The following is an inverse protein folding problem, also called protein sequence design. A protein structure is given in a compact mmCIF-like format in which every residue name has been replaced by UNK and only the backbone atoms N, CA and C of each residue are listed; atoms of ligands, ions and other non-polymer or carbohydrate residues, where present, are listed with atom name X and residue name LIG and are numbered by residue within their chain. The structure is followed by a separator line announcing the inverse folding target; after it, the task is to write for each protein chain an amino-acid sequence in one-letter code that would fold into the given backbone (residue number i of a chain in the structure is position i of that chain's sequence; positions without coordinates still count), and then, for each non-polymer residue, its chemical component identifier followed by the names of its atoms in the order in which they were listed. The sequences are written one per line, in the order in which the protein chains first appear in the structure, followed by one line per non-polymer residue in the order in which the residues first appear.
data_IF_669065064223
#
_entry.id   IF_669065064223
#
_cell.length_a   1.000
_cell.length_b   1.000
_cell.length_c   1.000
_cell.angle_alpha   90.00
_cell.angle_beta   90.00
_cell.angle_gamma   90.00
#
_symmetry.space_group_name_H-M   'P 1'
#
loop_
_entity.id
_entity.type
_entity.pdbx_description
1 polymer ?
#
# COMPACT_ATOMS: atom_id res chain seq x y z
N UNK A 1 -15.06 28.13 -10.65
CA UNK A 1 -16.02 27.22 -10.13
C UNK A 1 -15.34 25.56 -10.38
N UNK A 2 -15.42 25.41 -8.89
CA UNK A 2 -14.81 23.95 -9.25
C UNK A 2 -15.72 22.76 -9.93
N UNK A 3 -16.10 21.98 -10.86
CA UNK A 3 -16.85 21.43 -11.81
C UNK A 3 -16.63 19.84 -10.33
N UNK A 4 -17.04 19.41 -10.09
CA UNK A 4 -16.85 17.94 -8.95
C UNK A 4 -16.51 16.57 -10.78
N UNK A 5 -15.91 16.11 -10.42
CA UNK A 5 -15.44 15.01 -11.73
C UNK A 5 -17.01 14.48 -11.06
N UNK A 6 -17.94 13.66 -11.81
CA UNK A 6 -18.98 13.20 -11.35
C UNK A 6 -18.35 11.65 -11.89
N UNK A 7 -18.12 10.67 -11.06
CA UNK A 7 -17.73 9.62 -11.16
C UNK A 7 -18.97 8.92 -11.61
N UNK A 8 -19.13 8.11 -12.25
CA UNK A 8 -20.11 6.85 -12.36
C UNK A 8 -20.53 6.49 -11.37
N UNK A 9 -22.05 6.07 -11.45
CA UNK A 9 -23.08 5.46 -9.93
C UNK A 9 -22.23 3.88 -10.00
N UNK A 10 -22.01 3.62 -8.68
CA UNK A 10 -21.74 2.55 -7.82
C UNK A 10 -22.41 0.91 -9.05
N UNK A 11 -21.95 -0.15 -8.90
CA UNK A 11 -22.81 -1.17 -9.92
C UNK A 11 -23.34 -1.84 -8.93
N UNK A 12 -22.73 -2.13 -7.82
CA UNK A 12 -23.26 -2.54 -6.46
C UNK A 12 -24.44 -2.07 -5.60
N UNK A 13 -24.37 -1.02 -5.51
CA UNK A 13 -25.63 -0.01 -4.53
C UNK A 13 -26.03 1.39 -5.01
N UNK A 14 -25.57 1.57 -6.53
CA UNK A 14 -26.21 2.44 -7.26
C UNK A 14 -25.79 3.97 -6.46
N UNK A 15 -25.03 4.04 -5.39
CA UNK A 15 -24.85 5.51 -4.60
C UNK A 15 -23.40 6.00 -5.79
N UNK A 16 -23.84 7.33 -5.76
CA UNK A 16 -21.96 7.96 -6.45
C UNK A 16 -20.57 7.26 -5.87
N UNK A 17 -19.58 7.57 -6.42
CA UNK A 17 -18.67 6.63 -6.51
C UNK A 17 -17.72 7.75 -5.76
N UNK A 18 -16.72 7.22 -4.81
CA UNK A 18 -15.88 8.49 -4.16
C UNK A 18 -14.75 9.06 -4.75
N UNK A 19 -14.80 7.79 -5.70
CA UNK A 19 -13.13 7.41 -6.93
C UNK A 19 -13.60 7.21 -7.76
N UNK A 20 -12.47 6.66 -8.76
CA UNK A 20 -12.84 6.37 -10.16
C UNK A 20 -12.65 5.01 -9.68
N UNK A 21 -13.94 3.87 -10.38
CA UNK A 21 -13.89 2.53 -10.06
C UNK A 21 -14.35 2.21 -8.31
N UNK A 22 -14.19 2.93 -7.36
CA UNK A 22 -14.25 2.97 -6.25
C UNK A 22 -15.35 3.57 -5.84
N UNK A 23 -15.91 2.82 -5.00
CA UNK A 23 -17.10 2.96 -4.18
C UNK A 23 -17.42 2.93 -2.42
N UNK A 24 -17.07 3.98 -1.49
CA UNK A 24 -16.46 3.80 -0.14
C UNK A 24 -17.73 2.86 0.24
N UNK A 25 -19.02 2.72 0.07
CA UNK A 25 -19.90 2.24 1.00
C UNK A 25 -20.10 0.65 0.75
N UNK A 26 -19.57 0.61 -0.27
CA UNK A 26 -19.30 -0.88 -0.71
C UNK A 26 -18.49 -1.36 -0.05
N UNK A 27 -16.73 -0.76 -0.51
CA UNK A 27 -15.43 -1.19 -0.28
C UNK A 27 -15.27 -1.78 1.24
N UNK A 28 -16.30 -0.76 1.99
CA UNK A 28 -16.04 -0.84 3.57
C UNK A 28 -16.81 -2.09 3.89
N UNK A 29 -17.23 -2.75 3.15
CA UNK A 29 -18.10 -3.83 3.10
C UNK A 29 -17.49 -5.56 3.15
N UNK A 30 -17.09 -4.72 1.98
CA UNK A 30 -16.14 -6.44 1.51
C UNK A 30 -14.62 -6.26 2.33
N UNK A 31 -14.36 -4.74 3.06
CA UNK A 31 -13.06 -5.06 3.70
C UNK A 31 -13.24 -5.59 5.22
N UNK A 32 -14.94 -5.57 5.66
CA UNK A 32 -14.74 -5.74 7.17
C UNK A 32 -15.47 -7.40 6.92
N UNK A 33 -15.43 -7.65 5.83
CA UNK A 33 -15.82 -9.31 5.57
C UNK A 33 -14.44 -10.08 5.86
N UNK A 34 -13.46 -9.43 5.33
CA UNK A 34 -12.28 -9.56 5.28
C UNK A 34 -11.42 -9.28 6.49
N UNK A 35 -11.45 -8.67 7.37
CA UNK A 35 -10.72 -8.25 8.25
C UNK A 35 -9.99 -9.37 8.87
N UNK A 36 -10.29 -10.51 9.27
CA UNK A 36 -10.12 -12.01 10.21
C UNK A 36 -8.65 -12.55 9.11
N UNK A 37 -8.34 -11.97 7.82
CA UNK A 37 -7.80 -12.76 7.11
C UNK A 37 -6.40 -11.88 7.07
N UNK A 38 -6.46 -10.36 7.06
CA UNK A 38 -5.44 -9.17 7.40
C UNK A 38 -5.03 -8.76 8.81
N UNK A 39 -4.55 -10.05 9.34
CA UNK A 39 -4.27 -10.16 10.59
C UNK A 39 -2.40 -10.15 10.55
N UNK A 40 -2.03 -9.20 11.19
CA UNK A 40 -0.67 -9.39 11.79
C UNK A 40 0.13 -10.29 12.76
N UNK A 41 -0.88 -10.53 13.58
CA UNK A 41 -0.67 -10.93 15.45
C UNK A 41 -0.85 -9.70 15.78
N UNK A 42 -0.69 -8.43 15.72
CA UNK A 42 -0.71 -7.32 16.57
C UNK A 42 -1.76 -6.53 16.69
N UNK A 43 -2.26 -6.42 17.50
CA UNK A 43 -3.80 -5.98 17.31
C UNK A 43 -3.76 -4.15 17.11
N UNK A 44 -2.93 -3.84 17.51
CA UNK A 44 -2.65 -2.15 16.97
C UNK A 44 -2.46 -2.01 15.75
N UNK A 45 -1.45 -2.76 15.23
CA UNK A 45 -1.40 -2.65 13.80
C UNK A 45 -2.49 -3.13 12.92
N UNK A 46 -3.34 -4.22 13.52
CA UNK A 46 -4.64 -4.78 12.54
C UNK A 46 -5.17 -3.52 12.70
N UNK A 47 -5.74 -3.02 14.25
CA UNK A 47 -6.90 -1.91 14.12
C UNK A 47 -6.27 -0.91 13.19
N UNK A 48 -5.12 -0.29 13.23
CA UNK A 48 -4.61 0.26 12.38
C UNK A 48 -5.01 0.58 10.80
N UNK A 49 -4.72 -0.60 10.40
CA UNK A 49 -4.97 -1.21 8.67
C UNK A 49 -6.52 -1.27 8.79
N UNK A 50 -7.25 -1.30 9.51
CA UNK A 50 -8.79 -1.30 9.45
C UNK A 50 -9.42 -0.30 9.63
N UNK A 51 -8.85 0.85 10.34
CA UNK A 51 -9.30 2.23 10.41
C UNK A 51 -9.13 2.86 8.82
N UNK A 52 -8.04 2.40 8.68
CA UNK A 52 -7.60 3.25 7.56
C UNK A 52 -8.59 2.39 6.29
N UNK A 53 -8.78 1.08 5.98
CA UNK A 53 -9.46 0.44 5.15
C UNK A 53 -10.60 1.31 5.11
N UNK A 54 -11.30 1.22 6.50
CA UNK A 54 -12.55 2.54 6.26
C UNK A 54 -12.72 3.74 6.10
N UNK A 55 -11.70 4.08 6.47
CA UNK A 55 -11.53 5.70 5.83
C UNK A 55 -11.02 6.06 4.54
N UNK A 56 -10.19 4.96 3.66
CA UNK A 56 -9.95 4.97 2.06
C UNK A 56 -11.18 5.78 1.13
N UNK A 57 -10.75 6.34 0.43
CA UNK A 57 -11.57 6.86 -0.40
C UNK A 57 -11.40 6.60 -2.22
N UNK A 58 -9.75 5.76 -2.15
CA UNK A 58 -9.82 5.17 -3.69
C UNK A 58 -8.48 4.58 -3.10
N UNK A 59 -8.66 2.92 -3.94
CA UNK A 59 -7.66 2.62 -4.11
C UNK A 59 -6.32 2.80 -3.49
N UNK A 60 -5.74 3.77 -3.92
CA UNK A 60 -4.30 3.92 -3.47
C UNK A 60 -4.14 4.02 -2.04
N UNK A 61 -5.10 4.60 -1.50
CA UNK A 61 -4.84 4.86 0.05
C UNK A 61 -5.21 3.41 0.91
N UNK A 62 -5.89 2.52 0.25
CA UNK A 62 -5.97 1.40 0.97
C UNK A 62 -4.19 0.50 1.45
N UNK A 63 -4.26 0.60 2.96
CA UNK A 63 -3.03 -0.39 3.25
C UNK A 63 -3.49 -1.44 3.57
N UNK A 64 -3.00 -2.36 3.42
CA UNK A 64 -2.84 -4.23 3.46
C UNK A 64 -1.44 -4.59 4.66
N UNK A 65 -2.04 -5.40 5.38
CA UNK A 65 -1.14 -6.41 6.09
C UNK A 65 -0.64 -7.44 5.02
N UNK A 66 0.45 -7.25 4.54
CA UNK A 66 0.80 -8.35 3.53
C UNK A 66 2.02 -9.60 4.69
N UNK A 67 1.73 -10.68 4.38
CA UNK A 67 2.57 -11.86 4.99
C UNK A 67 4.00 -11.74 4.08
N UNK A 68 4.99 -11.93 5.18
CA UNK A 68 6.30 -12.27 4.08
C UNK A 68 6.52 -12.50 3.11
N UNK A 69 5.76 -13.94 3.07
CA UNK A 69 5.87 -15.09 2.32
C UNK A 69 5.32 -14.81 0.98
N UNK A 70 4.51 -13.71 0.84
CA UNK A 70 4.26 -12.90 -0.57
C UNK A 70 5.65 -12.24 -1.12
N UNK A 71 6.54 -12.03 -0.57
CA UNK A 71 7.80 -11.19 -0.79
C UNK A 71 8.85 -11.93 -1.52
N UNK A 72 9.41 -11.83 -2.31
CA UNK A 72 10.76 -12.81 -2.96
C UNK A 72 11.71 -11.62 -3.72
N UNK A 73 12.83 -12.33 -3.76
CA UNK A 73 13.87 -11.46 -4.66
C UNK A 73 14.22 -10.86 -3.91
N UNK A 74 13.74 -10.26 -2.28
CA UNK A 74 14.61 -9.48 -1.81
C UNK A 74 16.06 -9.39 -1.42
N UNK A 75 16.17 -7.92 -2.23
CA UNK A 75 17.64 -7.50 -2.46
C UNK A 75 17.61 -5.87 -1.49
N UNK A 76 18.94 -5.94 -0.92
CA UNK A 76 19.47 -4.84 -0.03
C UNK A 76 19.93 -3.46 -0.91
N UNK A 77 19.58 -2.11 -0.89
CA UNK A 77 19.55 -0.95 -1.40
C UNK A 77 20.20 -0.12 -1.02
N UNK A 78 19.98 0.42 0.30
CA UNK A 78 20.85 1.21 1.15
C UNK A 78 19.87 1.24 2.28
N UNK A 79 20.46 2.27 3.16
CA UNK A 79 20.74 2.68 4.41
C UNK A 79 20.75 4.20 5.01
N UNK A 80 19.69 4.53 4.82
CA UNK A 80 19.76 6.30 4.95
C UNK A 80 18.93 6.32 6.78
N UNK A 81 19.19 7.71 6.99
CA UNK A 81 18.76 8.07 8.09
C UNK A 81 17.31 7.46 8.45
N UNK A 82 16.15 7.13 8.23
CA UNK A 82 15.14 6.68 8.16
C UNK A 82 14.88 5.55 7.62
N UNK A 83 16.65 4.52 8.49
CA UNK A 83 16.09 2.96 7.99
C UNK A 83 16.68 2.23 6.92
N UNK A 84 16.38 1.18 7.07
CA UNK A 84 17.19 0.19 5.33
C UNK A 84 16.12 0.22 4.76
N UNK A 85 16.48 0.04 3.36
CA UNK A 85 15.79 0.13 1.83
C UNK A 85 16.07 -1.04 1.54
N UNK A 86 15.12 -2.11 0.88
CA UNK A 86 15.31 -3.04 -0.11
C UNK A 86 14.26 -3.10 -1.36
N UNK A 87 14.99 -3.75 -2.34
CA UNK A 87 13.79 -4.17 -3.37
C UNK A 87 13.61 -5.28 -3.16
N UNK A 88 12.07 -5.62 -3.41
CA UNK A 88 11.41 -6.93 -3.35
C UNK A 88 10.44 -7.19 -4.72
N UNK A 89 10.40 -8.20 -5.41
CA UNK A 89 8.85 -8.72 -5.78
C UNK A 89 7.63 -8.94 -4.80
N UNK A 90 6.53 -8.60 -5.23
CA UNK A 90 5.55 -8.77 -4.56
C UNK A 90 3.93 -9.70 -5.26
N UNK A 91 3.93 -11.21 -4.63
CA UNK A 91 3.51 -12.04 -5.51
C UNK A 91 1.71 -11.35 -6.40
N UNK A 92 1.07 -11.15 -4.94
CA UNK A 92 -0.12 -10.88 -5.39
C UNK A 92 -0.17 -9.18 -5.76
N UNK A 93 0.66 -7.96 -6.06
CA UNK A 93 0.40 -6.94 -5.87
C UNK A 93 -0.60 -6.51 -5.16
N UNK A 94 -1.13 -4.96 -5.30
CA UNK A 94 -1.90 -3.94 -4.66
C UNK A 94 -3.35 -4.38 -4.89
N UNK A 95 -4.03 -3.78 -3.80
CA UNK A 95 -5.09 -3.68 -4.43
C UNK A 95 -5.46 -2.69 -5.77
N UNK A 96 -6.40 -2.76 -6.47
CA UNK A 96 -7.25 -2.01 -7.63
C UNK A 96 -8.74 -1.94 -7.77
N UNK A 97 -9.37 -3.00 -7.28
CA UNK A 97 -10.73 -2.71 -7.29
C UNK A 97 -11.78 -3.83 -6.77
N UNK A 98 -12.84 -4.06 -6.50
CA UNK A 98 -13.48 -5.57 -6.13
C UNK A 98 -14.20 -5.96 -7.41
N UNK A 99 -14.07 -7.04 -7.92
CA UNK A 99 -14.49 -8.25 -8.61
C UNK A 99 -15.90 -8.36 -8.25
N UNK A 100 -17.08 -8.00 -8.77
CA UNK A 100 -18.67 -8.04 -8.21
C UNK A 100 -18.93 -10.21 -8.52
N UNK A 101 -17.92 -9.99 -10.15
CA UNK A 101 -17.99 -11.61 -10.80
C UNK A 101 -17.56 -12.66 -10.10
N UNK A 102 -16.15 -12.21 -9.53
CA UNK A 102 -15.34 -13.29 -8.58
C UNK A 102 -15.85 -13.15 -7.26
N UNK A 103 -16.50 -12.05 -6.59
CA UNK A 103 -15.94 -12.14 -5.02
C UNK A 103 -14.75 -11.92 -4.60
N UNK A 104 -13.97 -11.36 -5.48
CA UNK A 104 -12.70 -10.94 -4.82
C UNK A 104 -12.41 -9.74 -5.17
N UNK A 105 -10.72 -9.10 -4.67
CA UNK A 105 -10.05 -8.25 -5.21
C UNK A 105 -9.36 -8.27 -6.52
N UNK A 106 -9.56 -7.58 -7.41
CA UNK A 106 -8.75 -7.44 -8.52
C UNK A 106 -7.49 -6.77 -7.92
N UNK A 107 -6.23 -7.28 -8.36
CA UNK A 107 -4.94 -6.83 -8.25
C UNK A 107 -4.03 -6.23 -9.60
N UNK A 108 -2.92 -5.15 -8.72
CA UNK A 108 -2.40 -4.96 -9.80
C UNK A 108 -0.74 -4.99 -9.62
N UNK A 109 -0.07 -4.91 -10.75
CA UNK A 109 1.65 -5.44 -10.31
C UNK A 109 1.98 -6.75 -9.90
N UNK A 110 0.88 -7.78 -9.82
CA UNK A 110 1.27 -8.65 -9.29
C UNK A 110 2.94 -9.01 -10.16
N UNK A 111 3.76 -9.90 -9.50
CA UNK A 111 4.98 -10.18 -9.62
C UNK A 111 5.88 -8.30 -9.97
N UNK A 112 5.52 -7.33 -9.67
CA UNK A 112 6.18 -6.30 -9.66
C UNK A 112 7.01 -5.65 -8.61
N UNK A 113 7.88 -5.14 -9.12
CA UNK A 113 9.07 -4.23 -7.85
C UNK A 113 8.52 -3.61 -6.97
N UNK A 114 8.59 -3.56 -5.44
CA UNK A 114 8.03 -2.60 -4.52
C UNK A 114 9.40 -2.51 -3.82
N UNK A 115 9.38 -1.61 -3.20
CA UNK A 115 10.30 -0.69 -2.15
C UNK A 115 10.14 -1.39 -0.62
N UNK A 116 10.89 -2.29 0.02
CA UNK A 116 10.51 -2.37 1.37
C UNK A 116 11.40 -1.38 2.51
N UNK A 117 10.89 -0.08 3.24
CA UNK A 117 11.62 0.15 4.03
C UNK A 117 11.51 -0.32 5.58
N UNK A 118 12.19 -0.25 6.24
CA UNK A 118 12.05 -0.23 7.72
C UNK A 118 11.74 0.51 8.40
N UNK A 119 11.24 0.52 9.47
CA UNK A 119 10.53 1.28 10.24
C UNK A 119 11.62 1.41 11.53
N UNK A 120 12.52 0.78 11.82
CA UNK A 120 13.13 0.79 12.94
C UNK A 120 12.75 1.52 14.20
N UNK A 121 11.94 1.41 14.89
CA UNK A 121 11.79 1.85 16.45
C UNK A 121 11.61 3.71 15.92
N UNK A 122 11.48 3.80 14.58
CA UNK A 122 11.16 5.35 14.78
C UNK A 122 9.54 6.00 15.47
N UNK A 123 9.88 6.41 16.45
CA UNK A 123 8.42 7.30 16.77
C UNK A 123 7.51 8.28 15.74
N UNK A 124 8.55 8.40 14.56
CA UNK A 124 7.81 9.25 13.36
C UNK A 124 7.53 8.19 12.19
N UNK A 125 7.19 7.09 12.26
CA UNK A 125 5.99 6.85 11.53
C UNK A 125 4.85 7.58 11.06
N UNK A 126 5.09 8.46 10.73
CA UNK A 126 4.13 9.85 10.26
C UNK A 126 2.94 9.53 9.75
N UNK A 127 1.86 9.37 9.77
CA UNK A 127 0.50 9.21 8.67
C UNK A 127 0.39 9.70 7.54
N UNK A 128 1.47 10.51 6.96
CA UNK A 128 1.49 10.95 5.97
C UNK A 128 2.55 9.79 5.05
N UNK A 129 3.73 9.06 5.35
CA UNK A 129 4.40 8.05 4.28
C UNK A 129 3.23 6.56 4.53
N UNK A 130 2.44 6.78 5.33
CA UNK A 130 1.59 5.30 5.62
C UNK A 130 0.23 6.15 4.34
N UNK A 131 0.06 7.40 3.95
CA UNK A 131 -0.79 7.35 2.92
C UNK A 131 -0.12 7.16 1.54
N UNK A 132 0.89 6.94 0.81
CA UNK A 132 1.80 6.56 -0.06
C UNK A 132 2.45 4.78 0.17
N UNK A 133 1.55 4.28 0.79
CA UNK A 133 2.00 2.85 0.79
C UNK A 133 1.32 2.20 0.47
N UNK A 134 1.53 0.60 0.04
CA UNK A 134 0.44 -0.16 -0.52
C UNK A 134 0.24 -1.22 0.85
N UNK A 135 0.70 -1.33 2.13
CA UNK A 135 0.82 -1.88 3.08
C UNK A 135 2.16 -2.17 3.87
N UNK A 136 1.88 -3.12 4.91
CA UNK A 136 3.05 -3.20 5.78
C UNK A 136 3.25 -4.88 5.35
N UNK A 137 4.57 -5.19 6.30
CA UNK A 137 4.89 -6.75 6.58
C UNK A 137 5.95 -6.66 7.91
N UNK A 138 5.98 -7.63 8.42
CA UNK A 138 6.81 -7.97 9.27
C UNK A 138 8.08 -8.76 9.11
N UNK A 139 9.22 -8.50 9.17
CA UNK A 139 10.16 -9.66 9.03
C UNK A 139 10.21 -10.29 9.95
N UNK A 140 10.38 -11.60 9.44
CA UNK A 140 10.47 -12.95 10.44
C UNK A 140 11.43 -13.19 10.92
N UNK A 141 12.69 -13.20 10.81
CA UNK A 141 13.94 -12.62 11.14
C UNK A 141 14.36 -11.82 12.25
N UNK A 142 13.92 -10.73 12.03
CA UNK A 142 14.61 -8.94 12.71
C UNK A 142 13.16 -8.76 13.95
N UNK A 143 12.01 -9.41 13.26
CA UNK A 143 10.82 -9.05 14.22
C UNK A 143 10.14 -7.49 13.39
N UNK A 144 11.46 -6.76 12.73
CA UNK A 144 11.28 -5.36 12.39
C UNK A 144 9.67 -5.12 11.33
N UNK A 145 8.78 -4.53 11.53
CA UNK A 145 8.19 -3.70 10.40
C UNK A 145 9.08 -2.59 9.55
N UNK A 146 7.72 -3.44 8.09
CA UNK A 146 8.12 -2.39 7.00
C UNK A 146 7.52 -2.20 5.97
N UNK A 147 7.39 -1.07 5.50
CA UNK A 147 6.58 -0.62 4.30
C UNK A 147 6.56 -0.78 3.24
N UNK A 148 5.64 -1.17 2.04
CA UNK A 148 5.87 -1.63 1.06
C UNK A 148 5.40 -0.44 0.32
N UNK A 149 6.57 0.07 -0.68
CA UNK A 149 5.99 0.76 -1.37
C UNK A 149 6.55 0.56 -3.00
N UNK A 150 5.85 1.75 -3.78
CA UNK A 150 5.80 1.89 -5.51
C UNK A 150 7.48 1.96 -5.20
N UNK A 151 8.10 1.06 -6.58
CA UNK A 151 9.80 0.86 -6.77
C UNK A 151 9.88 1.60 -7.40
N UNK A 152 10.60 2.80 -7.88
CA UNK A 152 10.95 4.34 -8.52
C UNK A 152 12.28 3.63 -8.73
N UNK A 153 11.97 2.82 -10.25
CA UNK A 153 13.22 2.20 -11.20
C UNK A 153 14.26 3.53 -11.56
N UNK A 154 13.94 4.40 -11.89
CA UNK A 154 14.97 5.26 -11.95
C UNK A 154 15.96 6.09 -10.88
N UNK A 155 16.03 4.58 -9.58
CA UNK A 155 16.83 5.37 -8.59
C UNK A 155 16.18 6.75 -7.64
N UNK A 156 17.08 7.25 -6.93
CA UNK A 156 17.10 8.38 -6.24
C UNK A 156 17.06 9.35 -6.59
N UNK A 157 16.13 10.36 -6.44
CA UNK A 157 16.09 11.79 -6.99
C UNK A 157 17.71 12.34 -6.50
N UNK A 158 18.49 12.09 -5.66
CA UNK A 158 20.15 12.45 -5.97
C UNK A 158 20.63 11.81 -7.29
N UNK A 159 20.54 10.33 -7.54
CA UNK A 159 21.07 9.75 -8.44
C UNK A 159 20.26 10.26 -9.64
N UNK A 160 19.29 10.56 -9.92
CA UNK A 160 19.29 11.67 -10.86
C UNK A 160 19.29 12.96 -11.31
N UNK A 161 19.53 13.82 -10.24
CA UNK A 161 20.12 15.21 -10.49
C UNK A 161 21.62 15.01 -10.67
N UNK A 162 22.39 14.00 -10.28
CA UNK A 162 23.97 13.74 -10.25
C UNK A 162 24.09 13.36 -11.99
N UNK A 163 22.96 12.29 -12.29
CA UNK A 163 23.10 12.11 -13.69
C UNK A 163 22.97 13.38 -14.73
N UNK A 164 22.22 14.58 -13.97
CA UNK A 164 21.58 15.55 -15.17
C UNK A 164 22.61 16.34 -14.39
N UNK A 165 24.03 16.12 -14.00
CA UNK A 165 24.43 17.49 -13.40
C UNK A 165 23.90 18.39 -12.24
N UNK A 166 23.16 18.32 -11.86
CA UNK A 166 22.38 19.65 -11.34
C UNK A 166 22.49 19.28 -9.76
N UNK A 167 23.33 18.69 -9.39
CA UNK A 167 24.01 19.14 -8.24
C UNK A 167 25.53 19.20 -8.39
N UNK A 168 25.51 21.00 -7.66
CA UNK A 168 26.10 21.68 -7.97
C UNK A 168 27.48 21.58 -6.70
#
# INVERSE_FOLDING_TARGET
MYIPLKYKNCRECKQENTGMLYCKACNVKHFQQNFKNWTSGNNDIDKFIQDNQLSANFYGQVLEWIPYNKLYDIEYIAKGGFGKVYRAKWIDGFIGYWDNINENWERHNSDGFVALKSLNNSENVTLEFINESYGITQDPETKNYMMILEYAENGSLRTYLDKNGLLS
#
